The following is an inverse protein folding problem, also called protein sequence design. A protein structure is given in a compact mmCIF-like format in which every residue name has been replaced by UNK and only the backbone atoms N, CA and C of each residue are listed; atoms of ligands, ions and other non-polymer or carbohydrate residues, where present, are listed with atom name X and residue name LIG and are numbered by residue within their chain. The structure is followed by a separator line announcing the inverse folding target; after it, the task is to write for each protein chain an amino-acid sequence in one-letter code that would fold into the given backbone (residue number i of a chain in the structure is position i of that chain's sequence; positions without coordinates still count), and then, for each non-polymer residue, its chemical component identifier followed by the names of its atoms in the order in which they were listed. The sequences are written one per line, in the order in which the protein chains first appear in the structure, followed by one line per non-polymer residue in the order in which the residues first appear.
data_IF_186539203322
#
_entry.id   IF_186539203322
#
_cell.length_a   1.000
_cell.length_b   1.000
_cell.length_c   1.000
_cell.angle_alpha   90.00
_cell.angle_beta   90.00
_cell.angle_gamma   90.00
#
_symmetry.space_group_name_H-M   'P 1'
#
loop_
_entity.id
_entity.type
_entity.pdbx_description
1 polymer ?
#
# COMPACT_ATOMS: atom_id res chain seq x y z
N UNK A 1 17.60 19.10 51.53
CA UNK A 1 16.55 18.67 50.58
C UNK A 1 16.81 18.80 49.13
N UNK A 2 17.90 19.28 48.68
CA UNK A 2 18.04 19.11 47.18
C UNK A 2 18.73 17.93 47.00
N UNK A 3 19.28 17.01 48.17
CA UNK A 3 19.48 15.69 47.74
C UNK A 3 18.54 14.71 47.71
N UNK A 4 17.50 14.90 48.34
CA UNK A 4 16.19 14.02 48.63
C UNK A 4 15.37 14.24 47.27
N UNK A 5 15.67 15.68 46.74
CA UNK A 5 14.55 16.03 45.34
C UNK A 5 15.53 15.22 44.34
N UNK A 6 16.47 15.02 44.12
CA UNK A 6 17.43 14.44 43.29
C UNK A 6 17.45 12.98 43.34
N UNK A 7 17.16 12.51 44.55
CA UNK A 7 17.11 10.84 44.28
C UNK A 7 15.52 10.46 44.14
N UNK A 8 14.36 11.42 44.33
CA UNK A 8 12.88 11.66 43.91
C UNK A 8 13.16 11.77 42.32
N UNK A 9 14.06 12.30 41.77
CA UNK A 9 14.00 12.70 40.22
C UNK A 9 14.23 11.30 39.55
N UNK A 10 15.29 10.88 40.12
CA UNK A 10 16.38 9.35 39.45
C UNK A 10 15.13 8.95 39.41
N UNK A 11 14.78 8.51 40.51
CA UNK A 11 13.74 7.19 40.52
C UNK A 11 12.48 7.40 39.67
N UNK A 12 12.07 8.64 39.93
CA UNK A 12 11.22 8.58 38.76
C UNK A 12 11.82 8.28 37.17
N UNK A 13 12.42 8.70 37.06
CA UNK A 13 13.09 8.56 35.13
C UNK A 13 13.74 7.10 35.15
N UNK A 14 13.67 5.92 36.43
CA UNK A 14 14.29 4.78 36.51
C UNK A 14 12.95 4.55 36.08
N UNK A 15 11.52 4.35 36.82
CA UNK A 15 10.36 3.83 36.70
C UNK A 15 10.04 4.15 35.14
N UNK A 16 10.03 5.30 34.94
CA UNK A 16 9.75 5.67 33.52
C UNK A 16 10.91 4.66 32.14
N UNK A 17 11.64 4.64 32.68
CA UNK A 17 12.67 3.92 31.42
C UNK A 17 12.45 2.63 31.38
N UNK A 18 12.22 1.65 32.98
CA UNK A 18 11.70 0.15 33.12
C UNK A 18 10.54 0.30 32.20
N UNK A 19 9.14 1.24 32.44
CA UNK A 19 7.90 1.11 32.07
C UNK A 19 7.99 1.02 30.46
N UNK A 20 8.57 2.09 29.72
CA UNK A 20 9.03 2.50 28.48
C UNK A 20 9.96 1.14 27.74
N UNK A 21 10.51 0.50 28.45
CA UNK A 21 11.49 -0.65 27.98
C UNK A 21 10.30 -1.89 28.02
N UNK A 22 9.22 -1.98 29.36
CA UNK A 22 8.56 -2.99 29.14
C UNK A 22 7.36 -2.60 27.94
N UNK A 23 6.89 -1.37 27.90
CA UNK A 23 6.04 -1.44 26.66
C UNK A 23 6.65 -1.75 25.31
N UNK A 24 8.26 -1.33 25.29
CA UNK A 24 8.84 -1.90 24.07
C UNK A 24 8.89 -3.54 23.79
N UNK A 25 9.15 -4.24 24.59
CA UNK A 25 8.78 -5.68 24.81
C UNK A 25 7.64 -6.10 24.40
N UNK A 26 6.30 -5.74 24.96
CA UNK A 26 5.35 -6.04 24.90
C UNK A 26 4.82 -5.75 23.30
N UNK A 27 5.51 -4.60 23.01
CA UNK A 27 5.40 -4.26 21.47
C UNK A 27 5.63 -5.39 19.97
N UNK A 28 7.03 -5.68 20.71
CA UNK A 28 8.01 -6.39 19.90
C UNK A 28 7.33 -7.82 19.76
N UNK A 29 6.88 -8.01 20.86
CA UNK A 29 6.04 -9.59 21.21
C UNK A 29 4.78 -9.82 20.38
N UNK A 30 3.58 -8.53 20.36
CA UNK A 30 2.74 -8.63 19.67
C UNK A 30 3.20 -8.48 18.13
N UNK A 31 4.06 -7.62 18.00
CA UNK A 31 4.63 -7.70 16.10
C UNK A 31 4.96 -9.06 15.55
N UNK A 32 5.72 -10.04 16.46
CA UNK A 32 6.10 -11.21 15.75
C UNK A 32 5.09 -12.47 16.15
N UNK A 33 4.24 -12.28 16.99
CA UNK A 33 2.74 -12.75 17.04
C UNK A 33 1.83 -12.61 15.57
N UNK A 34 1.68 -11.00 15.48
CA UNK A 34 0.88 -11.04 13.98
C UNK A 34 1.86 -11.59 13.24
N UNK A 35 3.03 -11.66 13.22
CA UNK A 35 3.91 -11.91 11.84
C UNK A 35 3.88 -13.67 11.62
N UNK A 36 3.77 -14.39 12.50
CA UNK A 36 3.56 -15.41 12.92
C UNK A 36 2.23 -15.97 12.27
N UNK A 37 1.11 -15.35 12.67
CA UNK A 37 -0.36 -15.75 12.51
C UNK A 37 -0.68 -15.36 10.89
N UNK A 38 0.44 -14.17 10.32
CA UNK A 38 0.08 -13.90 8.50
C UNK A 38 0.47 -15.17 8.25
N UNK A 39 1.90 -15.03 8.75
CA UNK A 39 2.56 -16.86 7.84
C UNK A 39 1.86 -17.98 8.28
N UNK A 40 0.85 -18.53 8.96
CA UNK A 40 -0.04 -19.26 8.81
C UNK A 40 -1.04 -19.28 8.14
N UNK A 41 -1.39 -18.54 8.51
CA UNK A 41 -2.81 -18.01 7.47
C UNK A 41 -2.34 -17.85 5.78
N UNK A 42 -1.32 -17.74 5.40
CA UNK A 42 -1.09 -17.85 4.05
C UNK A 42 -1.02 -19.34 3.60
N UNK A 43 -1.00 -19.92 4.12
CA UNK A 43 -0.79 -21.65 3.87
C UNK A 43 -2.19 -22.12 3.40
N UNK A 44 -3.53 -21.87 4.42
CA UNK A 44 -4.59 -22.53 3.97
C UNK A 44 -5.09 -21.44 2.89
N UNK A 45 -4.91 -19.52 2.41
CA UNK A 45 -5.28 -19.23 1.39
C UNK A 45 -4.70 -19.64 0.15
N UNK A 46 -3.44 -20.48 0.18
CA UNK A 46 -3.05 -21.05 -1.03
C UNK A 46 -3.84 -22.26 -1.15
N UNK A 47 -3.98 -22.65 -0.39
CA UNK A 47 -5.09 -24.20 -0.57
C UNK A 47 -6.51 -23.89 -0.87
N UNK A 48 -6.92 -22.74 -0.45
CA UNK A 48 -8.10 -22.41 -0.91
C UNK A 48 -7.84 -21.99 -2.37
N UNK A 49 -7.17 -21.39 -2.78
CA UNK A 49 -6.97 -20.64 -4.26
C UNK A 49 -6.45 -21.88 -5.28
N UNK A 50 -5.95 -23.14 -4.85
CA UNK A 50 -6.21 -24.46 -5.44
C UNK A 50 -7.28 -25.22 -5.70
N UNK A 51 -8.07 -25.06 -4.84
CA UNK A 51 -9.52 -25.22 -5.00
C UNK A 51 -10.41 -24.92 -5.66
N UNK A 52 -10.80 -23.32 -5.48
CA UNK A 52 -11.36 -22.89 -6.04
C UNK A 52 -10.61 -22.97 -7.37
N UNK A 53 -10.04 -22.67 -8.31
CA UNK A 53 -9.42 -22.84 -9.11
C UNK A 53 -10.17 -24.22 -10.53
N UNK A 54 -10.77 -25.35 -9.29
CA UNK A 54 -11.56 -26.77 -9.93
C UNK A 54 -13.00 -26.05 -9.46
N UNK A 55 -13.49 -25.27 -9.32
CA UNK A 55 -14.69 -24.88 -9.39
C UNK A 55 -15.67 -24.54 -10.39
N UNK A 56 -16.63 -25.26 -11.06
CA UNK A 56 -17.45 -24.92 -11.93
C UNK A 56 -19.03 -24.78 -11.27
N UNK A 57 -20.01 -23.62 -11.84
CA UNK A 57 -19.93 -22.77 -13.30
C UNK A 57 -18.45 -21.57 -12.88
N UNK A 58 -18.21 -21.37 -14.24
CA UNK A 58 -17.27 -20.00 -13.70
C UNK A 58 -17.76 -18.76 -13.26
N UNK A 59 -18.97 -18.91 -13.11
CA UNK A 59 -19.40 -17.18 -12.28
C UNK A 59 -19.22 -17.49 -10.81
N UNK A 60 -19.24 -18.65 -10.17
CA UNK A 60 -19.42 -19.05 -9.09
C UNK A 60 -17.56 -18.67 -8.82
N UNK A 61 -16.66 -19.36 -9.42
CA UNK A 61 -15.84 -19.07 -8.84
C UNK A 61 -15.01 -17.55 -9.36
N UNK A 62 -15.33 -16.61 -10.17
CA UNK A 62 -15.19 -14.93 -10.23
C UNK A 62 -15.55 -14.68 -9.21
N UNK A 63 -16.15 -14.70 -8.46
CA UNK A 63 -16.84 -14.49 -7.29
C UNK A 63 -16.38 -14.64 -6.03
N UNK A 64 -15.71 -15.87 -6.24
CA UNK A 64 -14.75 -16.37 -4.95
C UNK A 64 -13.33 -15.80 -5.15
N UNK A 65 -12.88 -15.85 -6.60
CA UNK A 65 -11.75 -15.19 -6.41
C UNK A 65 -11.96 -13.53 -5.85
N UNK A 66 -12.98 -12.45 -6.18
CA UNK A 66 -12.92 -11.32 -5.38
C UNK A 66 -13.33 -11.56 -4.13
N UNK A 67 -13.60 -12.15 -3.29
CA UNK A 67 -13.85 -12.28 -1.87
C UNK A 67 -12.24 -12.65 -1.53
N UNK A 68 -11.63 -13.40 -2.08
CA UNK A 68 -9.96 -14.13 -2.05
C UNK A 68 -9.17 -12.65 -2.02
N UNK A 69 -9.51 -12.25 -3.02
CA UNK A 69 -8.82 -11.07 -3.16
C UNK A 69 -8.61 -10.15 -2.08
N UNK A 70 -10.04 -9.79 -1.70
CA UNK A 70 -10.00 -9.20 -0.32
C UNK A 70 -9.17 -9.54 0.72
N UNK A 71 -9.82 -10.54 0.83
CA UNK A 71 -8.74 -11.29 2.22
C UNK A 71 -7.17 -10.94 1.90
N UNK A 72 -6.81 -11.59 0.95
CA UNK A 72 -5.38 -11.36 0.22
C UNK A 72 -4.67 -9.70 0.51
N UNK A 73 -5.67 -8.79 0.39
CA UNK A 73 -5.31 -7.13 0.70
C UNK A 73 -4.83 -6.98 1.92
N UNK A 74 -6.09 -7.89 2.80
CA UNK A 74 -6.59 -7.31 4.06
C UNK A 74 -5.09 -7.82 5.16
N UNK A 75 -4.85 -9.03 4.58
CA UNK A 75 -3.83 -9.55 5.08
C UNK A 75 -2.55 -9.48 4.88
N UNK A 76 -2.13 -9.00 3.35
CA UNK A 76 -0.87 -8.07 2.83
C UNK A 76 -0.79 -6.95 3.32
N UNK A 77 -2.16 -5.98 3.96
CA UNK A 77 -1.75 -5.05 4.33
C UNK A 77 -1.41 -5.24 5.73
N UNK A 78 -1.88 -5.91 6.79
CA UNK A 78 -1.78 -6.07 8.09
C UNK A 78 -0.12 -6.56 8.26
N UNK A 79 0.58 -7.21 7.21
CA UNK A 79 1.74 -8.15 7.25
C UNK A 79 3.01 -6.89 6.85
N UNK A 80 2.27 -6.12 5.85
CA UNK A 80 2.99 -4.36 5.66
C UNK A 80 3.05 -4.14 6.79
N UNK A 81 1.85 -3.44 7.32
CA UNK A 81 1.80 -2.90 8.83
C UNK A 81 2.98 -3.09 9.53
N UNK A 82 2.92 -4.54 10.18
CA UNK A 82 4.06 -4.90 10.70
C UNK A 82 5.86 -4.74 10.47
N UNK A 83 5.90 -4.98 8.78
CA UNK A 83 7.43 -4.84 8.52
C UNK A 83 7.78 -3.56 8.73
N UNK A 84 6.63 -2.28 8.20
CA UNK A 84 6.85 -1.11 7.86
C UNK A 84 8.01 -0.23 8.87
N UNK A 85 8.32 -0.97 10.23
CA UNK A 85 9.11 -0.37 11.32
C UNK A 85 10.88 -0.57 10.84
N UNK A 86 10.31 -1.81 10.15
CA UNK A 86 11.89 -2.51 9.79
C UNK A 86 12.22 -2.03 8.43
N UNK A 87 11.63 -1.40 7.53
CA UNK A 87 11.54 -1.77 6.30
C UNK A 87 13.21 -1.09 5.56
N UNK A 88 13.67 -0.14 6.64
CA UNK A 88 14.79 0.43 6.29
C UNK A 88 16.05 0.09 6.42
N UNK A 89 16.23 -1.68 6.90
CA UNK A 89 16.89 -2.51 7.64
C UNK A 89 16.78 -3.69 6.15
N UNK A 90 15.62 -3.93 5.73
CA UNK A 90 15.16 -5.10 5.08
C UNK A 90 14.74 -4.92 3.93
N UNK A 91 14.82 -3.47 3.53
CA UNK A 91 14.86 -3.36 1.73
C UNK A 91 15.83 -3.77 1.02
N UNK A 92 15.47 -4.06 -0.26
CA UNK A 92 16.53 -4.33 -1.18
C UNK A 92 16.26 -3.66 -2.33
N UNK A 93 16.93 -2.43 -2.77
CA UNK A 93 17.03 -2.07 -3.18
C UNK A 93 18.21 -2.04 -4.60
N UNK A 94 17.04 -2.14 -5.94
CA UNK A 94 17.83 -2.42 -7.14
C UNK A 94 17.47 -1.77 -8.48
N UNK A 95 17.97 -2.12 -9.48
CA UNK A 95 17.22 -0.61 -10.47
C UNK A 95 16.15 -2.11 -11.24
N UNK A 96 15.12 -1.97 -11.24
CA UNK A 96 13.67 -2.60 -11.68
C UNK A 96 13.64 -1.79 -12.87
N UNK A 97 12.69 -2.78 -13.64
CA UNK A 97 11.28 -2.57 -15.12
C UNK A 97 10.57 -2.38 -13.86
N UNK A 98 9.25 -1.31 -14.03
CA UNK A 98 8.24 -1.54 -13.76
C UNK A 98 7.24 -2.46 -14.26
N UNK A 99 7.73 -1.96 -14.99
CA UNK A 99 5.91 -2.72 -16.21
C UNK A 99 5.94 -4.32 -15.61
N UNK A 100 6.84 -5.13 -15.73
CA UNK A 100 6.53 -6.48 -14.99
C UNK A 100 5.92 -6.46 -13.27
N UNK A 101 6.18 -5.57 -13.14
CA UNK A 101 5.05 -5.53 -11.54
C UNK A 101 4.07 -5.17 -12.03
N UNK A 102 3.88 -4.16 -12.48
CA UNK A 102 2.22 -3.59 -12.94
C UNK A 102 1.76 -4.64 -13.68
N UNK A 103 2.12 -5.42 -14.34
CA UNK A 103 1.38 -6.43 -15.03
C UNK A 103 0.65 -7.66 -14.34
N UNK A 104 2.20 -8.32 -13.30
CA UNK A 104 1.76 -8.84 -12.15
C UNK A 104 0.59 -8.13 -11.48
N UNK A 105 0.29 -7.52 -10.80
CA UNK A 105 -0.67 -6.57 -9.99
C UNK A 105 -1.69 -6.81 -10.48
N UNK A 106 -2.04 -6.22 -12.08
CA UNK A 106 -3.05 -5.97 -12.49
C UNK A 106 -3.56 -7.58 -12.83
N UNK A 107 -3.00 -8.56 -13.45
CA UNK A 107 -3.51 -9.86 -13.04
C UNK A 107 -4.24 -10.52 -11.93
N UNK A 108 -3.49 -9.77 -10.95
CA UNK A 108 -4.53 -10.01 -9.71
C UNK A 108 -5.98 -9.90 -9.15
N UNK A 109 -5.88 -8.51 -9.82
CA UNK A 109 -7.40 -7.65 -10.42
C UNK A 109 -8.33 -8.09 -10.79
N UNK A 110 -7.55 -9.13 -12.04
CA UNK A 110 -8.62 -9.21 -12.97
C UNK A 110 -10.28 -9.97 -12.90
N UNK A 111 -10.81 -10.23 -12.30
CA UNK A 111 -12.01 -11.22 -11.96
C UNK A 111 -12.71 -10.05 -11.26
N UNK A 112 -12.34 -8.95 -10.52
CA UNK A 112 -12.89 -7.97 -10.11
C UNK A 112 -12.51 -6.77 -11.39
N UNK A 113 -12.30 -6.97 -11.87
CA UNK A 113 -12.38 -5.67 -13.24
C UNK A 113 -13.54 -6.32 -14.02
N UNK A 114 -13.41 -7.81 -14.68
CA UNK A 114 -14.24 -8.33 -15.21
C UNK A 114 -15.95 -8.04 -14.77
N UNK A 115 -15.94 -8.20 -13.09
CA UNK A 115 -17.40 -8.21 -12.52
C UNK A 115 -17.82 -6.61 -12.28
N UNK A 116 -17.05 -5.63 -12.66
CA UNK A 116 -17.43 -4.00 -13.15
C UNK A 116 -17.54 -3.81 -14.38
N UNK A 117 -17.03 -4.58 -15.31
CA UNK A 117 -17.20 -4.33 -16.38
C UNK A 117 -15.78 -3.17 -17.19
N UNK A 118 -15.20 -3.33 -16.41
CA UNK A 118 -13.80 -1.77 -16.41
C UNK A 118 -12.46 -2.34 -17.21
N UNK A 119 -12.17 -2.03 -18.23
CA UNK A 119 -11.28 -1.84 -19.08
C UNK A 119 -9.95 -1.53 -18.39
N UNK A 120 -8.58 -2.06 -19.01
CA UNK A 120 -7.76 -1.74 -18.00
C UNK A 120 -6.66 -1.33 -19.53
N UNK A 121 -6.14 -0.11 -19.40
CA UNK A 121 -5.39 0.19 -20.96
C UNK A 121 -3.61 0.23 -20.23
N UNK A 122 -3.30 -0.07 -20.71
CA UNK A 122 -1.48 -0.04 -20.54
C UNK A 122 -1.14 0.72 -21.32
N UNK A 123 -0.34 2.20 -21.32
CA UNK A 123 0.11 3.15 -22.05
C UNK A 123 1.88 2.82 -21.53
N UNK A 124 2.15 3.57 -22.31
CA UNK A 124 4.17 3.43 -21.79
C UNK A 124 4.53 2.93 -20.84
N UNK A 125 4.70 1.80 -20.13
CA UNK A 125 5.55 1.80 -18.86
C UNK A 125 7.22 1.60 -19.21
N UNK A 126 7.70 2.73 -20.18
CA UNK A 126 9.46 2.38 -20.49
C UNK A 126 9.99 2.88 -19.51
N UNK A 127 11.62 2.57 -19.05
CA UNK A 127 12.12 2.99 -17.62
C UNK A 127 12.61 1.98 -16.96
N UNK A 128 13.55 2.29 -16.29
CA UNK A 128 14.25 1.79 -15.04
C UNK A 128 14.11 2.46 -13.77
N UNK A 129 13.89 1.79 -12.78
CA UNK A 129 13.44 3.07 -11.53
C UNK A 129 14.69 1.80 -10.70
N UNK A 130 14.38 2.63 -9.64
CA UNK A 130 16.01 2.23 -8.43
C UNK A 130 14.48 1.90 -6.67
N UNK A 131 14.08 1.26 -6.50
CA UNK A 131 13.27 0.47 -5.74
C UNK A 131 13.29 -0.54 -5.29
N UNK A 132 12.84 -1.15 -4.02
CA UNK A 132 12.17 -2.75 -3.51
C UNK A 132 11.02 -3.11 -4.17
N UNK A 133 11.67 -3.78 -5.20
CA UNK A 133 10.50 -4.70 -5.84
C UNK A 133 9.49 -5.09 -5.28
N UNK A 134 9.37 -5.39 -3.89
CA UNK A 134 8.11 -6.33 -3.16
C UNK A 134 7.36 -5.41 -2.59
N UNK A 135 7.78 -3.83 -2.02
CA UNK A 135 7.75 -2.91 -1.60
C UNK A 135 6.68 -1.96 -2.52
N UNK A 136 7.16 -1.87 -3.98
CA UNK A 136 6.86 -1.01 -5.05
C UNK A 136 5.61 -2.07 -5.35
N UNK A 137 5.47 -3.27 -5.30
CA UNK A 137 4.63 -3.85 -6.05
C UNK A 137 3.33 -3.79 -4.77
N UNK A 138 3.97 -3.70 -3.34
CA UNK A 138 2.46 -3.37 -2.39
C UNK A 138 2.18 -2.27 -2.60
N UNK A 139 2.99 -1.27 -2.96
CA UNK A 139 2.38 0.28 -3.00
C UNK A 139 1.35 0.28 -4.05
N UNK A 140 1.24 0.15 -5.57
CA UNK A 140 1.29 -0.56 -6.56
C UNK A 140 -0.09 -1.14 -6.77
N UNK A 141 -0.08 -2.20 -5.64
CA UNK A 141 -1.89 -2.58 -5.71
C UNK A 141 -2.27 -2.11 -4.71
N UNK A 142 -2.05 -1.57 -3.52
CA UNK A 142 -2.44 -0.49 -2.76
C UNK A 142 -3.63 0.65 -3.59
N UNK A 143 -2.95 1.21 -4.20
CA UNK A 143 -3.65 2.06 -5.41
C UNK A 143 -4.16 1.46 -6.84
N UNK A 144 -4.13 0.33 -7.04
CA UNK A 144 -5.00 -0.22 -8.00
C UNK A 144 -6.12 -0.50 -6.97
N UNK A 145 -6.11 -1.62 -5.83
CA UNK A 145 -7.36 -1.63 -5.51
C UNK A 145 -8.20 -0.67 -5.27
N UNK A 146 -7.96 0.40 -5.04
CA UNK A 146 -8.56 1.57 -4.88
C UNK A 146 -9.45 2.06 -5.88
N UNK A 147 -8.01 2.33 -7.06
CA UNK A 147 -8.75 2.64 -8.52
C UNK A 147 -9.56 1.63 -8.84
N UNK A 148 -9.72 0.18 -8.67
CA UNK A 148 -10.88 -0.54 -9.22
C UNK A 148 -11.82 -0.52 -8.23
N UNK A 149 -12.21 -0.12 -6.91
CA UNK A 149 -12.69 -0.23 -5.74
C UNK A 149 -13.77 0.98 -6.28
N UNK A 150 -13.21 2.36 -6.56
CA UNK A 150 -13.97 3.58 -6.77
C UNK A 150 -14.15 3.86 -8.14
N UNK A 151 -13.88 3.11 -8.88
CA UNK A 151 -14.09 3.15 -10.58
C UNK A 151 -15.67 3.15 -10.62
N UNK A 152 -16.20 3.84 -11.75
CA UNK A 152 -17.76 3.26 -11.48
C UNK A 152 -17.65 2.42 -12.86
N UNK A 153 -18.54 1.80 -12.68
CA UNK A 153 -19.00 0.51 -14.03
C UNK A 153 -18.75 0.71 -15.11
N UNK A 154 -18.41 -0.21 -16.06
CA UNK A 154 -17.83 0.01 -17.42
C UNK A 154 -17.40 1.32 -18.12
N UNK A 155 -16.54 1.15 -16.94
CA UNK A 155 -15.09 2.73 -17.26
C UNK A 155 -13.87 2.07 -17.38
N UNK A 156 -12.43 2.58 -17.19
CA UNK A 156 -11.37 2.32 -17.58
C UNK A 156 -10.31 2.55 -16.34
N UNK A 157 -9.44 2.13 -16.19
CA UNK A 157 -8.34 2.65 -15.45
C UNK A 157 -7.07 2.42 -16.31
N UNK A 158 -6.27 3.91 -16.20
CA UNK A 158 -5.50 4.06 -16.88
C UNK A 158 -4.26 4.16 -16.39
N UNK A 159 -2.62 3.37 -16.90
CA UNK A 159 -1.51 3.26 -16.05
C UNK A 159 -0.25 3.44 -16.96
N UNK A 160 0.60 4.37 -16.76
CA UNK A 160 1.32 4.53 -17.38
C UNK A 160 2.73 5.10 -17.13
N UNK A 161 3.34 5.90 -17.46
CA UNK A 161 4.65 6.10 -17.15
C UNK A 161 5.13 7.75 -18.39
N UNK A 162 5.76 8.69 -17.51
CA UNK A 162 6.17 10.03 -18.08
C UNK A 162 7.65 10.17 -17.47
N UNK A 163 8.14 10.95 -17.60
CA UNK A 163 9.30 12.01 -17.45
C UNK A 163 8.93 13.19 -17.22
N UNK A 164 9.05 13.60 -15.95
CA UNK A 164 8.96 14.89 -15.90
C UNK A 164 10.38 15.88 -15.94
N UNK A 165 10.32 17.01 -16.45
CA UNK A 165 11.19 18.71 -16.80
C UNK A 165 12.60 18.33 -15.66
N UNK A 166 12.48 17.82 -14.72
CA UNK A 166 13.67 17.15 -13.86
C UNK A 166 14.27 16.03 -14.41
N UNK A 167 13.37 15.21 -15.37
CA UNK A 167 14.03 14.08 -15.38
C UNK A 167 13.74 12.58 -14.09
N UNK A 168 12.92 12.72 -13.40
CA UNK A 168 12.10 12.01 -12.55
C UNK A 168 10.96 11.05 -13.42
N UNK A 169 11.50 9.87 -13.09
CA UNK A 169 10.08 8.95 -13.51
C UNK A 169 9.05 9.00 -12.38
N UNK A 170 7.66 8.98 -13.40
CA UNK A 170 6.64 8.96 -12.79
C UNK A 170 5.48 7.97 -13.25
N UNK A 171 5.13 6.99 -12.34
CA UNK A 171 3.85 5.89 -12.92
C UNK A 171 2.65 6.44 -12.15
N UNK A 172 1.62 6.74 -13.37
CA UNK A 172 0.55 7.01 -12.94
C UNK A 172 -0.47 5.74 -12.94
N UNK A 173 -1.24 5.79 -11.98
CA UNK A 173 -2.68 5.08 -12.35
C UNK A 173 -3.80 6.13 -12.02
N UNK A 174 -4.42 6.06 -13.18
CA UNK A 174 -5.69 6.90 -12.94
C UNK A 174 -7.28 6.27 -13.25
N UNK A 175 -8.32 6.46 -13.04
CA UNK A 175 -9.47 5.65 -12.44
C UNK A 175 -10.67 6.85 -13.02
N UNK A 176 -11.44 6.49 -13.55
CA UNK A 176 -12.74 7.38 -14.08
C UNK A 176 -13.97 7.17 -13.04
N UNK A 177 -13.75 6.92 -12.02
CA UNK A 177 -14.56 6.87 -10.68
C UNK A 177 -15.08 8.33 -9.95
N UNK A 178 -15.87 8.18 -8.92
CA UNK A 178 -16.62 8.87 -7.75
C UNK A 178 -15.56 10.54 -7.78
N UNK A 179 -14.46 9.78 -8.16
CA UNK A 179 -13.24 11.38 -7.62
C UNK A 179 -13.32 11.46 -5.89
N UNK A 180 -12.59 13.06 -5.76
CA UNK A 180 -12.19 12.85 -4.34
C UNK A 180 -12.33 14.32 -4.23
N UNK A 181 -13.56 15.07 -3.14
CA UNK A 181 -13.50 16.43 -2.66
C UNK A 181 -12.00 16.81 -2.63
N UNK A 182 -12.23 18.35 -3.26
CA UNK A 182 -10.97 18.46 -2.80
C UNK A 182 -10.72 19.02 -1.26
N UNK A 183 -11.74 19.02 -0.54
CA UNK A 183 -11.60 19.36 1.13
C UNK A 183 -10.89 18.22 1.72
N UNK A 184 -10.93 16.77 1.48
CA UNK A 184 -10.89 15.53 1.49
C UNK A 184 -9.26 15.27 1.19
N UNK A 185 -8.96 15.81 -0.14
CA UNK A 185 -7.39 15.17 -0.48
C UNK A 185 -6.36 15.48 0.20
N UNK A 186 -6.48 16.36 1.21
CA UNK A 186 -5.18 16.81 2.29
C UNK A 186 -4.84 15.26 3.46
N UNK A 187 -6.40 14.99 3.16
CA UNK A 187 -6.70 13.79 4.23
C UNK A 187 -6.54 12.51 4.10
N UNK A 188 -6.62 11.90 2.70
CA UNK A 188 -6.53 10.74 2.17
C UNK A 188 -5.31 9.73 2.44
N UNK A 189 -4.50 10.29 2.84
CA UNK A 189 -3.06 9.76 3.81
C UNK A 189 -3.26 9.56 5.07
N UNK A 190 -4.06 9.99 5.81
CA UNK A 190 -4.42 9.72 7.17
C UNK A 190 -4.77 8.27 7.32
N UNK A 191 -4.10 8.14 8.70
CA UNK A 191 -4.65 6.64 8.98
C UNK A 191 -6.20 6.72 9.21
N UNK A 192 -6.68 5.76 9.04
CA UNK A 192 -8.50 4.95 8.80
C UNK A 192 -9.38 6.38 8.21
N UNK A 193 -8.92 6.80 7.54
CA UNK A 193 -9.26 7.80 6.77
C UNK A 193 -10.09 6.81 5.42
N UNK A 194 -11.53 7.05 5.65
CA UNK A 194 -12.62 6.44 4.93
C UNK A 194 -12.97 7.45 3.70
N UNK A 195 -12.79 8.62 3.81
CA UNK A 195 -13.98 10.18 3.00
C UNK A 195 -15.73 10.33 3.57
N UNK A 196 -16.21 10.75 3.10
CA UNK A 196 -17.19 10.94 3.31
C UNK A 196 -18.16 9.45 2.50
N UNK A 197 -17.52 9.39 1.20
CA UNK A 197 -18.63 8.58 0.10
C UNK A 197 -17.98 7.25 0.55
N UNK A 198 -16.58 7.33 0.92
CA UNK A 198 -16.31 5.54 1.31
C UNK A 198 -16.90 4.76 2.52
N UNK A 199 -17.31 5.95 3.12
CA UNK A 199 -18.12 5.30 4.44
C UNK A 199 -19.53 4.30 4.41
N UNK A 200 -20.18 5.01 3.10
CA UNK A 200 -21.25 4.71 2.74
C UNK A 200 -21.97 3.25 1.97
N UNK A 201 -20.85 2.70 1.20
CA UNK A 201 -20.58 1.90 0.05
C UNK A 201 -19.42 0.98 0.59
N UNK A 202 -18.93 0.53 1.60
CA UNK A 202 -17.43 -0.67 1.36
C UNK A 202 -17.01 -0.34 2.73
N UNK A 203 -17.28 -1.65 2.99
CA UNK A 203 -16.51 -1.83 4.55
C UNK A 203 -14.37 -1.74 3.96
N UNK A 204 -14.32 -0.22 3.63
CA UNK A 204 -13.01 0.23 4.05
C UNK A 204 -11.57 0.52 5.02
N UNK A 205 -10.96 0.17 5.50
CA UNK A 205 -10.21 0.34 6.59
C UNK A 205 -9.39 1.70 6.56
N UNK A 206 -9.06 2.38 5.48
CA UNK A 206 -8.74 3.58 5.90
C UNK A 206 -7.49 2.66 5.78
N UNK A 207 -7.01 1.96 5.32
CA UNK A 207 -5.33 1.75 5.97
C UNK A 207 -4.56 1.75 4.18
N UNK A 208 -5.02 1.47 3.41
CA UNK A 208 -3.94 0.83 2.75
C UNK A 208 -3.47 2.05 1.50
N UNK A 209 -4.22 3.05 1.15
CA UNK A 209 -3.21 4.55 1.36
C UNK A 209 -2.30 5.27 2.13
N UNK A 210 -2.38 4.81 3.69
CA UNK A 210 -1.74 5.42 5.01
C UNK A 210 -0.48 4.72 4.54
N UNK A 211 -0.63 2.99 4.48
CA UNK A 211 0.47 2.30 4.35
C UNK A 211 1.20 2.66 2.41
N UNK A 212 0.39 2.45 1.99
CA UNK A 212 1.41 2.92 0.57
C UNK A 212 2.40 4.25 0.99
N UNK A 213 1.61 5.64 1.66
CA UNK A 213 2.32 6.38 1.55
C UNK A 213 3.43 6.40 2.86
N UNK A 214 3.37 5.62 3.84
CA UNK A 214 4.42 5.41 4.80
C UNK A 214 5.43 4.62 4.20
N UNK A 215 5.30 3.56 3.22
CA UNK A 215 6.67 2.53 1.99
C UNK A 215 7.01 3.66 1.49
N UNK A 216 6.30 4.66 0.52
CA UNK A 216 6.81 5.35 -0.31
C UNK A 216 8.03 6.32 0.39
N UNK A 217 7.24 6.90 1.18
CA UNK A 217 8.24 7.80 1.82
C UNK A 217 9.31 7.36 2.70
N UNK A 218 9.77 6.13 3.04
CA UNK A 218 10.74 5.04 3.68
C UNK A 218 11.50 4.82 2.44
N UNK A 219 10.96 4.10 1.26
CA UNK A 219 11.91 3.93 -0.08
C UNK A 219 12.26 5.48 -0.85
N UNK A 220 11.96 6.62 -0.51
CA UNK A 220 12.05 7.72 -0.87
C UNK A 220 11.59 7.94 -2.26
N UNK A 221 10.25 7.87 -1.88
CA UNK A 221 9.91 7.85 -3.74
C UNK A 221 8.14 9.08 -3.12
N UNK A 222 8.01 9.50 -4.07
CA UNK A 222 6.65 10.95 -3.37
C UNK A 222 5.51 10.16 -4.09
N UNK A 223 4.56 10.00 -3.23
CA UNK A 223 3.21 9.53 -3.75
C UNK A 223 2.02 10.48 -3.66
N UNK A 224 1.46 11.03 -4.93
CA UNK A 224 0.75 12.18 -5.04
C UNK A 224 -0.61 11.81 -5.49
N UNK A 225 -1.52 12.05 -4.99
CA UNK A 225 -3.19 12.06 -5.30
C UNK A 225 -3.81 13.34 -5.86
N UNK A 226 -4.04 13.61 -7.34
CA UNK A 226 -4.73 14.64 -7.79
C UNK A 226 -6.68 14.26 -8.27
N UNK A 227 -7.14 14.44 -8.06
CA UNK A 227 -8.80 14.05 -8.01
C UNK A 227 -9.55 15.10 -8.86
N UNK A 228 -10.60 14.87 -9.75
CA UNK A 228 -11.93 15.92 -9.82
C UNK A 228 -12.92 14.90 -9.77
N UNK A 229 -13.94 15.83 -8.46
CA UNK A 229 -15.13 14.83 -8.32
C UNK A 229 -15.92 14.31 -8.92
N UNK A 230 -16.20 13.68 -9.17
CA UNK A 230 -17.37 12.56 -10.52
C UNK A 230 -16.97 12.76 -11.68
N UNK A 231 -15.22 12.79 -11.66
CA UNK A 231 -14.48 12.36 -13.46
C UNK A 231 -13.77 11.75 -13.09
N UNK A 232 -12.52 11.94 -12.39
CA UNK A 232 -11.13 11.13 -12.48
C UNK A 232 -10.49 11.12 -10.77
N UNK A 233 -10.12 9.80 -10.58
CA UNK A 233 -8.04 10.25 -9.62
C UNK A 233 -7.44 9.86 -10.14
N UNK A 234 -5.96 10.20 -10.60
CA UNK A 234 -4.88 10.15 -10.40
C UNK A 234 -3.92 10.02 -9.37
N UNK A 235 -3.43 8.77 -8.85
CA UNK A 235 -2.21 8.51 -7.98
C UNK A 235 -1.60 7.88 -9.15
N UNK A 236 0.06 9.26 -8.44
CA UNK A 236 1.24 9.48 -9.23
C UNK A 236 1.87 8.81 -8.31
N UNK A 237 2.87 8.08 -8.82
CA UNK A 237 4.64 7.46 -7.93
C UNK A 237 5.24 8.13 -8.76
N UNK A 238 6.51 9.17 -7.70
CA UNK A 238 7.29 9.69 -8.61
C UNK A 238 8.51 9.03 -7.99
N UNK A 239 9.43 8.77 -8.79
CA UNK A 239 10.70 7.97 -8.16
C UNK A 239 11.88 9.18 -8.24
N UNK A 240 12.66 8.89 -7.38
CA UNK A 240 14.15 9.91 -7.09
C UNK A 240 14.86 9.53 -8.58
N UNK A 241 15.56 10.36 -8.66
CA UNK A 241 16.41 10.61 -10.14
C UNK A 241 17.90 9.82 -9.41
N UNK A 242 18.73 9.48 -10.23
CA UNK A 242 20.13 8.93 -10.09
C UNK A 242 20.79 9.73 -9.06
N UNK A 243 21.01 10.83 -8.86
CA UNK A 243 21.78 12.10 -8.26
C UNK A 243 20.85 11.97 -6.71
N UNK A 244 19.85 12.34 -6.77
CA UNK A 244 18.73 12.14 -5.01
C UNK A 244 18.82 10.54 -4.74
N UNK A 245 18.71 9.55 -5.39
CA UNK A 245 19.59 8.29 -4.81
C UNK A 245 20.38 8.08 -4.61
N UNK A 246 21.95 8.64 -4.65
CA UNK A 246 22.77 8.49 -4.23
C UNK A 246 22.95 9.31 -2.68
N UNK A 247 22.27 10.28 -2.70
CA UNK A 247 22.47 10.80 -1.49
C UNK A 247 21.39 10.04 -0.21
N UNK A 248 20.20 9.51 -1.02
CA UNK A 248 19.60 8.58 -0.01
C UNK A 248 20.52 7.58 0.63
N UNK A 249 21.01 6.64 0.30
CA UNK A 249 21.82 5.62 0.40
C UNK A 249 23.35 6.22 1.26
N UNK A 250 23.62 7.49 0.90
CA UNK A 250 24.83 7.63 1.99
C UNK A 250 25.94 7.84 1.36
N UNK A 251 25.83 7.59 -0.12
CA UNK A 251 27.13 7.66 -0.51
C UNK A 251 27.20 8.68 -1.77
#
# INVERSE_FOLDING_TARGET
YLKKLNEQYEQQLSEIQQSLNEANIARLEEHDDILAWVHEMKSPMTAMRLMHEQIEPYTLREKIDIEWMRLHLLLDQRLHATRLSTIEKDNRFEKLKVQPIVIQEIQGFRSWCLEKGLAVEIGALEGTVVSDAKWLAFIIRQLLSNAVKYSEANTEIRIYMERDERGHQLLHIQDFGIGIKQEDLPRVFQKSYTGTVGREKTVSTGMGLYLANQAANKLGLELRLTSQLGKETIATIQFPNENEYHKLLGM
#
